data_IF_428064121521
#
_entry.id   IF_428064121521
#
_cell.length_a   1.000
_cell.length_b   1.000
_cell.length_c   1.000
_cell.angle_alpha   90.00
_cell.angle_beta   90.00
_cell.angle_gamma   90.00
#
_symmetry.space_group_name_H-M   'P 1'
#
loop_
_entity.id
_entity.type
_entity.pdbx_description
1 polymer ?
#
# COMPACT_ATOMS: atom_id res chain seq x y z
N UNK A 1 -34.63 -16.01 -9.27
CA UNK A 1 -33.39 -14.83 -8.57
C UNK A 1 -32.80 -15.08 -7.53
N UNK A 2 -33.38 -14.69 -6.07
CA UNK A 2 -32.87 -14.91 -5.00
C UNK A 2 -32.41 -16.35 -4.83
N UNK A 3 -32.61 -17.11 -4.86
CA UNK A 3 -32.49 -18.63 -4.90
C UNK A 3 -30.56 -18.74 -5.54
N UNK A 4 -30.35 -18.18 -6.78
CA UNK A 4 -29.62 -17.69 -7.58
C UNK A 4 -28.52 -16.91 -6.45
N UNK A 5 -28.62 -15.76 -6.15
CA UNK A 5 -28.08 -15.16 -5.30
C UNK A 5 -27.35 -15.60 -4.16
N UNK A 6 -28.55 -16.38 -3.51
CA UNK A 6 -28.10 -17.19 -2.59
C UNK A 6 -26.57 -18.14 -2.71
N UNK A 7 -27.32 -19.11 -3.51
CA UNK A 7 -26.16 -19.87 -3.81
C UNK A 7 -24.76 -19.64 -4.71
N UNK A 8 -24.95 -18.32 -5.14
CA UNK A 8 -23.74 -17.58 -5.18
C UNK A 8 -23.13 -16.89 -4.29
N UNK A 9 -23.46 -16.76 -3.23
CA UNK A 9 -22.77 -16.57 -1.40
C UNK A 9 -22.46 -17.46 -1.11
N UNK A 10 -22.94 -18.13 -0.75
CA UNK A 10 -22.59 -19.88 -0.27
C UNK A 10 -21.43 -20.09 -1.28
N UNK A 11 -21.20 -20.50 -2.57
CA UNK A 11 -20.39 -20.85 -3.30
C UNK A 11 -19.23 -20.08 -3.02
N UNK A 12 -19.55 -18.94 -2.67
CA UNK A 12 -18.34 -18.05 -3.17
C UNK A 12 -17.47 -17.60 -1.54
N UNK A 13 -18.39 -18.48 -0.64
CA UNK A 13 -17.80 -18.24 0.90
C UNK A 13 -17.96 -16.43 1.09
N UNK A 14 -18.97 -15.82 0.44
CA UNK A 14 -18.78 -14.05 0.93
C UNK A 14 -18.91 -13.82 2.44
N UNK A 15 -20.24 -14.61 2.72
CA UNK A 15 -20.86 -14.22 4.18
C UNK A 15 -21.37 -15.54 4.77
N UNK A 16 -22.02 -15.77 6.21
CA UNK A 16 -22.74 -16.42 6.32
C UNK A 16 -24.24 -15.72 6.69
N UNK A 17 -24.68 -16.61 7.31
CA UNK A 17 -26.39 -16.18 8.04
C UNK A 17 -26.55 -15.47 9.19
N UNK A 18 -25.29 -15.47 10.15
CA UNK A 18 -24.69 -14.91 11.31
C UNK A 18 -23.99 -13.90 11.39
N UNK A 19 -23.35 -13.41 10.05
CA UNK A 19 -23.37 -11.98 9.53
C UNK A 19 -23.91 -11.29 9.93
N UNK A 20 -23.60 -9.88 10.22
CA UNK A 20 -23.39 -8.81 10.47
C UNK A 20 -23.63 -7.73 9.25
N UNK A 21 -24.50 -7.21 8.23
CA UNK A 21 -23.74 -6.49 6.86
C UNK A 21 -23.97 -5.56 6.67
N UNK A 22 -23.02 -4.52 6.17
CA UNK A 22 -23.33 -3.18 6.24
C UNK A 22 -23.16 -3.15 4.62
N UNK A 23 -24.57 -2.71 4.27
CA UNK A 23 -25.04 -2.57 3.02
C UNK A 23 -24.75 -1.20 2.01
N UNK A 24 -24.22 -0.60 1.47
CA UNK A 24 -23.91 0.61 0.52
C UNK A 24 -25.00 0.84 -0.40
N UNK A 25 -26.00 2.02 0.37
CA UNK A 25 -27.15 2.26 -0.88
C UNK A 25 -27.16 3.46 -1.49
N UNK A 26 -26.79 3.64 -2.54
CA UNK A 26 -27.24 5.51 -3.07
C UNK A 26 -28.59 5.27 -4.21
N UNK A 27 -29.27 5.34 -3.57
CA UNK A 27 -30.80 4.97 -3.97
C UNK A 27 -30.63 4.21 -5.44
N UNK A 28 -29.89 4.36 -6.10
CA UNK A 28 -29.98 3.41 -7.40
C UNK A 28 -30.45 2.35 -7.75
N UNK A 29 -30.98 1.72 -8.42
CA UNK A 29 -31.49 0.43 -8.89
C UNK A 29 -30.81 -0.86 -8.72
N UNK A 30 -29.46 -0.92 -8.83
CA UNK A 30 -28.73 -2.09 -8.63
C UNK A 30 -28.79 -2.29 -6.58
N UNK A 31 -28.05 -1.02 -6.16
CA UNK A 31 -28.05 -0.98 -4.25
C UNK A 31 -29.36 -1.45 -3.82
N UNK A 32 -30.77 -0.65 -4.38
CA UNK A 32 -31.98 -0.97 -3.83
C UNK A 32 -32.55 -2.51 -4.17
N UNK A 33 -31.88 -2.79 -5.36
CA UNK A 33 -32.05 -3.85 -5.53
C UNK A 33 -31.59 -5.44 -4.34
N UNK A 34 -30.11 -5.01 -4.35
CA UNK A 34 -29.44 -6.00 -3.59
C UNK A 34 -29.79 -5.69 -2.14
N UNK A 35 -30.07 -4.36 -1.41
CA UNK A 35 -30.89 -4.19 -0.02
C UNK A 35 -32.15 -4.98 -0.50
N UNK A 36 -33.11 -5.21 -0.63
CA UNK A 36 -34.41 -5.65 -1.18
C UNK A 36 -33.93 -7.50 -1.33
N UNK A 37 -33.09 -8.04 -2.25
CA UNK A 37 -33.08 -9.07 -1.53
C UNK A 37 -31.96 -9.63 -0.93
N UNK A 38 -31.20 -9.08 -0.18
CA UNK A 38 -30.67 -8.81 1.38
C UNK A 38 -31.63 -9.17 2.75
N UNK A 39 -32.78 -8.44 2.67
CA UNK A 39 -34.24 -8.27 3.49
C UNK A 39 -35.38 -10.09 3.14
N UNK A 40 -35.29 -10.15 1.67
CA UNK A 40 -35.40 -11.27 1.58
C UNK A 40 -35.36 -13.08 2.25
N UNK A 41 -33.71 -12.34 2.33
CA UNK A 41 -32.91 -13.62 3.01
C UNK A 41 -33.04 -13.70 4.05
N UNK A 42 -33.45 -12.44 4.67
CA UNK A 42 -33.25 -12.43 6.33
C UNK A 42 -31.99 -12.16 6.71
N UNK A 43 -31.07 -11.78 6.53
CA UNK A 43 -30.13 -11.00 6.70
C UNK A 43 -30.02 -9.79 7.89
N UNK A 44 -29.09 -9.88 8.97
CA UNK A 44 -28.90 -9.06 9.67
C UNK A 44 -28.39 -7.71 8.67
N UNK A 45 -28.53 -6.81 8.78
CA UNK A 45 -28.56 -5.58 8.14
C UNK A 45 -28.43 -4.23 8.55
N UNK A 46 -27.66 -3.38 8.16
CA UNK A 46 -27.28 -1.76 8.71
C UNK A 46 -27.30 -1.28 6.84
N UNK A 47 -27.52 -0.11 7.20
CA UNK A 47 -27.62 0.68 5.59
C UNK A 47 -26.76 2.07 5.91
N UNK A 48 -25.32 2.10 4.71
CA UNK A 48 -24.47 2.98 4.85
C UNK A 48 -25.13 3.49 3.68
N UNK A 49 -25.45 5.02 3.96
CA UNK A 49 -25.46 6.23 3.30
C UNK A 49 -24.28 7.69 2.90
N UNK A 50 -23.55 7.89 1.59
CA UNK A 50 -23.05 8.17 1.47
C UNK A 50 -23.43 9.75 0.41
N UNK A 51 -23.83 11.00 1.35
CA UNK A 51 -24.35 12.49 0.08
C UNK A 51 -22.45 12.98 -0.10
N UNK A 52 -22.21 12.66 -1.36
CA UNK A 52 -21.30 13.19 -1.93
C UNK A 52 -21.71 15.03 -2.19
N UNK A 53 -22.76 15.70 -2.21
CA UNK A 53 -23.09 16.89 -2.49
C UNK A 53 -22.78 17.37 -4.15
N UNK A 54 -22.64 16.15 -4.81
CA UNK A 54 -21.74 16.06 -6.40
C UNK A 54 -23.40 16.61 -7.36
N UNK A 55 -24.46 16.75 -6.82
CA UNK A 55 -25.51 17.16 -7.46
C UNK A 55 -26.93 17.52 -6.11
N UNK A 56 -26.29 18.76 -5.93
CA UNK A 56 -26.98 19.62 -5.27
C UNK A 56 -28.66 18.73 -4.42
N UNK A 57 -29.72 19.34 -5.58
CA UNK A 57 -30.90 19.03 -4.67
C UNK A 57 -30.99 17.47 -4.98
N UNK A 58 -30.50 16.79 -5.74
CA UNK A 58 -30.90 15.75 -6.41
C UNK A 58 -30.01 14.52 -5.52
N UNK A 59 -28.97 14.82 -4.96
CA UNK A 59 -28.42 14.43 -3.78
C UNK A 59 -28.99 13.97 -2.36
N UNK A 60 -29.43 15.61 -2.12
CA UNK A 60 -30.17 15.80 -0.71
C UNK A 60 -31.57 14.30 -1.28
N UNK A 61 -32.56 14.54 -2.21
CA UNK A 61 -33.82 13.51 -2.34
C UNK A 61 -33.08 12.50 -2.42
N UNK A 62 -32.48 11.71 -2.81
CA UNK A 62 -31.94 10.49 -2.70
C UNK A 62 -31.52 10.12 -1.33
N UNK A 63 -31.25 10.55 -0.43
CA UNK A 63 -30.75 10.69 1.02
C UNK A 63 -32.17 10.60 1.72
N UNK A 64 -32.99 11.29 1.41
CA UNK A 64 -34.25 11.58 1.77
C UNK A 64 -35.48 10.25 1.56
N UNK A 65 -35.19 9.67 0.64
CA UNK A 65 -35.70 8.56 -0.03
C UNK A 65 -35.45 7.43 0.86
N UNK A 66 -34.29 6.95 0.96
CA UNK A 66 -33.13 5.91 2.04
C UNK A 66 -33.72 6.24 2.79
N UNK A 67 -33.48 7.44 3.74
CA UNK A 67 -33.70 7.21 4.92
C UNK A 67 -35.08 7.09 5.16
N UNK A 68 -36.37 7.59 4.42
CA UNK A 68 -38.23 7.17 4.34
C UNK A 68 -38.07 5.59 4.65
N UNK A 69 -36.79 5.22 3.38
CA UNK A 69 -37.26 3.67 3.42
C UNK A 69 -36.71 2.68 4.26
N UNK A 70 -35.50 2.98 4.85
CA UNK A 70 -34.92 2.64 6.02
C UNK A 70 -35.84 2.44 7.50
N UNK A 71 -36.16 3.80 7.55
CA UNK A 71 -37.31 4.32 8.53
C UNK A 71 -38.40 3.12 8.62
N UNK A 72 -39.21 3.63 6.94
CA UNK A 72 -40.17 2.00 6.94
C UNK A 72 -40.14 0.56 7.31
N UNK A 73 -38.85 0.29 7.29
CA UNK A 73 -38.49 -1.15 7.16
C UNK A 73 -38.24 -1.98 8.70
N UNK A 74 -38.00 -0.45 9.70
CA UNK A 74 -37.18 -0.91 10.92
C UNK A 74 -35.65 -0.82 10.84
N UNK A 75 -34.66 -0.68 9.39
CA UNK A 75 -33.43 -0.88 9.41
C UNK A 75 -32.64 0.48 9.64
N UNK A 76 -31.78 0.07 10.23
CA UNK A 76 -30.25 1.03 10.75
C UNK A 76 -29.79 1.53 9.63
N UNK A 77 -29.96 3.05 9.30
CA UNK A 77 -29.15 3.78 8.84
C UNK A 77 -27.98 4.72 9.17
N UNK A 78 -26.72 4.94 8.22
CA UNK A 78 -26.08 5.46 8.56
C UNK A 78 -25.63 6.76 7.89
N UNK A 79 -25.06 7.81 7.69
CA UNK A 79 -25.64 9.03 6.86
C UNK A 79 -24.01 9.67 6.66
N UNK A 80 -23.48 10.13 5.95
CA UNK A 80 -22.44 11.40 6.21
C UNK A 80 -22.48 12.09 4.73
N UNK A 81 -22.74 13.21 5.19
CA UNK A 81 -22.63 14.40 4.04
C UNK A 81 -21.33 14.72 3.85
N UNK A 82 -20.73 15.08 2.64
CA UNK A 82 -19.33 15.02 1.85
C UNK A 82 -18.96 16.43 1.16
N UNK A 83 -18.27 17.36 1.74
CA UNK A 83 -17.69 18.50 1.06
C UNK A 83 -16.79 17.74 -0.07
N UNK A 84 -17.03 17.20 -0.82
CA UNK A 84 -16.07 16.40 -1.77
C UNK A 84 -15.02 17.17 -2.74
N UNK A 85 -15.90 18.22 -3.26
CA UNK A 85 -15.13 19.27 -4.19
C UNK A 85 -13.80 19.71 -3.22
N UNK A 86 -14.33 20.22 -1.81
CA UNK A 86 -13.10 21.26 -1.00
C UNK A 86 -12.14 19.95 -0.71
N UNK A 87 -12.62 18.61 -0.63
CA UNK A 87 -11.19 17.37 -0.29
C UNK A 87 -10.55 16.99 -1.73
N UNK A 88 -11.54 17.15 -2.78
CA UNK A 88 -10.76 17.21 -3.97
C UNK A 88 -9.82 18.13 -4.65
N UNK A 89 -9.77 19.08 -4.33
CA UNK A 89 -9.12 20.20 -4.23
C UNK A 89 -8.15 20.26 -3.23
N UNK A 90 -8.03 20.21 -2.11
CA UNK A 90 -7.39 19.70 -0.93
C UNK A 90 -6.00 19.04 -1.28
N UNK A 91 -6.77 18.00 -1.50
CA UNK A 91 -5.69 16.53 -1.90
C UNK A 91 -5.49 16.76 -3.76
N UNK A 92 -5.67 17.41 -4.11
CA UNK A 92 -5.21 17.75 -5.45
C UNK A 92 -5.48 16.16 -6.44
N UNK A 93 -6.31 15.62 -6.55
CA UNK A 93 -6.93 14.88 -6.85
C UNK A 93 -8.48 14.76 -7.77
N UNK A 94 -9.13 14.17 -8.46
CA UNK A 94 -9.56 14.47 -9.37
C UNK A 94 -11.62 13.96 -8.08
N UNK A 95 -12.31 14.60 -8.44
CA UNK A 95 -13.53 14.60 -7.69
C UNK A 95 -14.25 13.11 -7.75
N UNK A 96 -14.03 12.39 -8.53
CA UNK A 96 -14.17 11.02 -8.53
C UNK A 96 -13.23 10.24 -7.31
N UNK A 97 -11.97 10.15 -7.39
CA UNK A 97 -10.91 9.83 -6.75
C UNK A 97 -11.41 9.92 -5.33
N UNK A 98 -11.52 11.11 -5.52
CA UNK A 98 -12.04 11.87 -3.95
C UNK A 98 -13.14 11.29 -3.07
N UNK A 99 -14.29 11.25 -4.04
CA UNK A 99 -15.79 10.14 -3.48
C UNK A 99 -15.29 9.24 -3.53
N UNK A 100 -14.51 8.19 -4.23
CA UNK A 100 -14.07 6.86 -3.84
C UNK A 100 -13.01 7.32 -2.42
N UNK A 101 -12.47 7.53 -2.29
CA UNK A 101 -11.61 7.45 -1.02
C UNK A 101 -12.54 7.78 0.38
N UNK A 102 -13.12 8.71 0.39
CA UNK A 102 -14.27 9.22 1.11
C UNK A 102 -14.93 8.16 1.64
N UNK A 103 -16.11 7.77 0.59
CA UNK A 103 -16.49 6.38 0.79
C UNK A 103 -15.67 5.38 1.46
N UNK A 104 -14.86 4.67 1.10
CA UNK A 104 -14.28 3.22 1.46
C UNK A 104 -13.59 3.57 2.89
N UNK A 105 -13.20 5.36 3.31
CA UNK A 105 -12.72 5.62 4.56
C UNK A 105 -13.95 5.72 5.87
N UNK A 106 -15.12 6.26 5.69
CA UNK A 106 -16.69 5.85 5.91
C UNK A 106 -17.05 4.56 6.01
N UNK A 107 -17.26 4.08 5.50
CA UNK A 107 -17.85 2.90 5.08
C UNK A 107 -16.65 1.49 5.91
N UNK A 108 -15.42 1.83 6.39
CA UNK A 108 -14.86 0.88 6.91
C UNK A 108 -14.91 1.44 8.55
N UNK A 109 -14.81 2.81 8.96
CA UNK A 109 -15.16 3.78 10.21
C UNK A 109 -16.77 3.11 10.46
N UNK A 110 -17.88 2.96 9.78
CA UNK A 110 -19.13 2.54 10.33
C UNK A 110 -19.20 0.79 10.54
N UNK A 111 -18.39 0.13 9.31
CA UNK A 111 -18.13 -1.07 9.48
C UNK A 111 -17.73 -1.49 11.13
N UNK A 112 -16.86 -1.05 11.28
CA UNK A 112 -15.95 -1.45 12.80
C UNK A 112 -16.79 -0.76 13.66
N UNK A 113 -17.02 0.57 13.72
CA UNK A 113 -18.06 1.24 14.93
C UNK A 113 -18.84 0.08 15.32
N UNK A 114 -19.79 -0.48 14.19
CA UNK A 114 -21.04 -0.99 14.34
C UNK A 114 -21.29 -2.27 14.78
N UNK A 115 -20.13 -2.96 14.52
CA UNK A 115 -19.85 -4.40 14.38
C UNK A 115 -20.41 -5.41 13.57
N UNK A 116 -20.21 -4.30 12.13
CA UNK A 116 -20.54 -5.35 10.72
C UNK A 116 -19.17 -6.38 10.77
N UNK A 117 -19.48 -7.58 10.24
CA UNK A 117 -19.27 -8.54 9.59
C UNK A 117 -18.25 -8.00 8.27
N UNK A 118 -18.85 -7.83 7.46
CA UNK A 118 -18.37 -7.18 5.82
C UNK A 118 -19.10 -5.89 5.49
N UNK A 119 -18.64 -5.00 4.63
CA UNK A 119 -19.41 -4.32 3.60
C UNK A 119 -19.85 -4.89 2.56
N UNK A 120 -21.20 -4.35 1.86
CA UNK A 120 -22.09 -4.96 0.88
C UNK A 120 -21.78 -4.30 -0.49
N UNK A 121 -21.71 -4.31 -1.78
CA UNK A 121 -21.40 -3.74 -2.16
C UNK A 121 -22.41 -3.82 -3.82
N UNK A 122 -23.11 -3.39 -4.56
CA UNK A 122 -24.35 -3.06 -5.31
C UNK A 122 -23.52 -3.81 -6.77
N UNK A 123 -21.75 -4.43 -6.99
CA UNK A 123 -22.04 -4.14 -8.11
C UNK A 123 -22.39 -5.56 -9.05
N UNK A 124 -22.70 -5.02 -10.45
CA UNK A 124 -23.23 -6.64 -11.20
C UNK A 124 -22.52 -7.01 -12.07
N UNK A 125 -22.85 -8.08 -12.87
CA UNK A 125 -21.93 -8.35 -14.47
C UNK A 125 -21.44 -7.63 -15.32
N UNK A 126 -22.53 -6.37 -14.95
CA UNK A 126 -21.79 -5.34 -16.37
C UNK A 126 -21.05 -4.69 -15.91
N UNK A 127 -20.86 -4.41 -14.50
CA UNK A 127 -19.84 -3.53 -13.77
C UNK A 127 -18.78 -4.14 -14.28
N UNK A 128 -18.19 -5.49 -14.31
CA UNK A 128 -17.41 -6.71 -14.22
C UNK A 128 -16.78 -6.40 -15.91
N UNK A 129 -17.69 -5.97 -16.93
CA UNK A 129 -17.46 -6.04 -18.26
C UNK A 129 -16.61 -4.78 -18.62
N UNK A 130 -17.51 -3.38 -18.12
CA UNK A 130 -16.94 -2.24 -18.04
C UNK A 130 -15.40 -2.51 -17.32
N UNK A 131 -15.40 -2.74 -16.28
CA UNK A 131 -14.05 -2.74 -15.97
C UNK A 131 -12.90 -3.79 -16.23
N UNK A 132 -13.24 -4.77 -17.01
CA UNK A 132 -12.37 -5.30 -18.15
C UNK A 132 -12.19 -4.55 -19.32
N UNK A 133 -12.69 -4.17 -20.15
CA UNK A 133 -12.23 -2.97 -20.64
C UNK A 133 -11.59 -1.87 -20.59
N UNK A 134 -11.78 -0.94 -19.32
CA UNK A 134 -10.95 0.44 -18.95
C UNK A 134 -9.59 -0.27 -18.65
N UNK A 135 -9.81 -1.63 -17.95
CA UNK A 135 -8.49 -1.70 -17.45
C UNK A 135 -7.70 -2.32 -18.85
N UNK A 136 -8.18 -3.30 -19.86
CA UNK A 136 -7.59 -3.56 -20.84
C UNK A 136 -7.14 -2.30 -21.63
N UNK A 137 -7.95 -1.37 -21.84
CA UNK A 137 -7.69 -0.25 -22.49
C UNK A 137 -6.16 0.93 -21.65
N UNK A 138 -6.18 0.78 -20.65
CA UNK A 138 -4.56 0.83 -19.35
C UNK A 138 -3.79 -0.18 -19.29
N UNK A 139 -3.50 -0.98 -20.12
CA UNK A 139 -2.54 -1.92 -20.33
C UNK A 139 -2.49 -2.77 -18.93
N UNK A 140 -3.61 -3.08 -18.01
CA UNK A 140 -3.24 -3.46 -17.58
C UNK A 140 -2.77 -5.19 -17.39
N UNK A 141 -2.19 -5.54 -16.65
CA UNK A 141 -1.87 -7.41 -16.44
C UNK A 141 -3.00 -8.12 -16.03
N UNK A 142 -2.41 -9.31 -16.13
CA UNK A 142 -3.79 -10.17 -15.69
C UNK A 142 -4.61 -10.26 -14.44
N UNK A 143 -3.81 -9.89 -13.56
CA UNK A 143 -4.62 -9.51 -12.56
C UNK A 143 -5.61 -8.60 -12.44
N UNK A 144 -5.27 -7.78 -13.34
CA UNK A 144 -6.70 -6.17 -14.04
C UNK A 144 -7.48 -6.52 -14.58
N UNK A 145 -7.07 -8.31 -15.75
CA UNK A 145 -8.22 -8.33 -16.55
C UNK A 145 -8.94 -9.70 -15.92
N UNK A 146 -8.82 -10.21 -14.65
CA UNK A 146 -9.44 -10.89 -14.02
C UNK A 146 -10.78 -10.41 -13.22
N UNK A 147 -11.01 -9.09 -13.63
CA UNK A 147 -12.47 -8.53 -13.01
C UNK A 147 -12.49 -7.85 -12.08
N UNK A 148 -13.63 -7.75 -11.27
CA UNK A 148 -14.27 -7.27 -9.99
C UNK A 148 -14.19 -8.48 -9.28
N UNK A 149 -13.00 -8.56 -7.79
CA UNK A 149 -13.01 -9.57 -7.22
C UNK A 149 -14.43 -9.52 -6.08
N UNK A 150 -15.13 -10.72 -6.17
CA UNK A 150 -16.10 -11.12 -5.43
C UNK A 150 -16.13 -10.93 -3.59
N UNK A 151 -14.77 -10.98 -3.11
CA UNK A 151 -14.90 -11.20 -1.90
C UNK A 151 -12.70 -10.14 -2.09
N UNK A 152 -12.78 -8.77 -1.17
CA UNK A 152 -11.63 -8.12 -0.88
C UNK A 152 -11.48 -8.07 0.20
N UNK A 153 -10.76 -8.35 1.27
CA UNK A 153 -11.06 -8.02 3.06
C UNK A 153 -12.19 -8.00 3.53
N UNK A 154 -12.64 -6.87 3.83
CA UNK A 154 -14.13 -6.85 4.31
C UNK A 154 -14.92 -6.71 3.39
N UNK A 155 -14.82 -6.14 2.17
CA UNK A 155 -16.01 -6.12 1.14
C UNK A 155 -16.37 -6.96 0.09
N UNK A 156 -17.72 -7.52 0.11
CA UNK A 156 -17.79 -8.58 -0.59
C UNK A 156 -18.92 -8.14 -1.47
N UNK A 157 -19.35 -8.54 -2.85
CA UNK A 157 -20.50 -8.57 -3.66
C UNK A 157 -21.15 -9.49 -4.39
N UNK A 158 -22.14 -9.69 -3.64
CA UNK A 158 -22.96 -11.08 -3.65
C UNK A 158 -23.48 -11.19 -5.20
N UNK A 159 -24.13 -9.70 -5.68
CA UNK A 159 -24.76 -9.71 -7.06
C UNK A 159 -24.15 -9.64 -8.39
N UNK A 160 -22.77 -9.59 -8.38
CA UNK A 160 -21.99 -9.90 -9.45
C UNK A 160 -22.17 -10.74 -10.39
N UNK A 161 -22.79 -11.76 -10.64
CA UNK A 161 -23.24 -13.01 -11.25
C UNK A 161 -24.57 -12.62 -11.85
N UNK A 162 -24.81 -11.51 -11.30
CA UNK A 162 -26.85 -10.96 -12.05
C UNK A 162 -26.31 -10.12 -13.35
N UNK A 163 -26.80 -9.67 -14.16
CA UNK A 163 -26.83 -8.52 -14.99
C UNK A 163 -27.97 -7.55 -14.61
N UNK A 164 -27.60 -6.61 -15.43
CA UNK A 164 -28.38 -5.72 -14.96
C UNK A 164 -29.91 -5.46 -15.61
N UNK A 165 -30.02 -6.19 -16.94
CA UNK A 165 -30.97 -6.35 -17.67
C UNK A 165 -32.14 -7.27 -16.59
N UNK A 166 -31.23 -8.41 -16.16
CA UNK A 166 -32.12 -9.57 -14.72
C UNK A 166 -32.23 -8.33 -13.57
N UNK A 167 -31.56 -7.56 -13.25
CA UNK A 167 -32.03 -6.31 -12.07
C UNK A 167 -32.90 -5.98 -12.43
N UNK A 168 -33.26 -5.10 -13.86
CA UNK A 168 -34.24 -4.09 -13.93
C UNK A 168 -35.55 -5.01 -13.97
N UNK A 169 -35.43 -6.18 -14.60
CA UNK A 169 -36.48 -7.06 -15.01
C UNK A 169 -37.18 -7.62 -13.25
N UNK A 170 -36.84 -7.73 -12.18
CA UNK A 170 -36.96 -8.22 -11.45
C UNK A 170 -37.65 -7.29 -10.04
N UNK A 171 -36.72 -5.74 -10.69
CA UNK A 171 -37.12 -4.56 -10.20
C UNK A 171 -38.75 -4.70 -10.21
N UNK A 172 -38.79 -3.98 -11.37
CA UNK A 172 -40.29 -3.57 -11.67
C UNK A 172 -40.93 -5.10 -11.94
N UNK A 173 -41.14 -6.01 -11.57
CA UNK A 173 -41.67 -7.74 -11.50
C UNK A 173 -42.00 -7.27 -10.20
N UNK A 174 -41.63 -6.63 -9.56
CA UNK A 174 -41.60 -7.03 -7.67
C UNK A 174 -41.77 -5.53 -6.98
N UNK A 175 -42.13 -4.24 -7.86
CA UNK A 175 -42.58 -2.84 -7.64
C UNK A 175 -41.61 -2.26 -6.81
N UNK A 176 -40.09 -2.50 -6.71
CA UNK A 176 -39.18 -1.91 -6.01
C UNK A 176 -39.13 -0.48 -6.27
N UNK A 177 -39.08 0.36 -5.63
CA UNK A 177 -39.13 1.86 -5.69
C UNK A 177 -37.31 1.91 -5.72
N UNK A 178 -36.81 3.23 -6.92
CA UNK A 178 -35.39 3.08 -7.06
C UNK A 178 -35.79 4.41 -7.63
N UNK A 179 -34.39 5.51 -7.18
CA UNK A 179 -34.41 6.63 -8.07
C UNK A 179 -33.27 7.03 -9.73
N UNK A 180 -33.62 7.00 -10.56
CA UNK A 180 -32.75 7.14 -11.59
C UNK A 180 -31.93 8.77 -11.23
N UNK A 181 -30.15 8.26 -11.60
CA UNK A 181 -28.88 8.67 -11.69
C UNK A 181 -29.15 9.81 -12.47
N UNK A 182 -29.03 11.23 -13.18
CA UNK A 182 -29.32 12.11 -14.39
C UNK A 182 -28.03 11.98 -15.01
N UNK A 183 -26.81 11.63 -13.94
CA UNK A 183 -25.53 11.57 -14.12
C UNK A 183 -25.16 10.27 -14.91
N UNK A 184 -25.79 9.40 -15.52
CA UNK A 184 -25.48 7.92 -16.19
C UNK A 184 -26.06 8.39 -17.37
N UNK A 185 -26.90 9.80 -17.87
CA UNK A 185 -26.80 9.81 -19.47
C UNK A 185 -25.61 11.09 -19.68
N UNK A 186 -24.95 11.51 -18.89
CA UNK A 186 -23.30 12.46 -19.41
C UNK A 186 -22.24 11.17 -19.82
N UNK A 187 -21.83 11.66 -21.03
CA UNK A 187 -20.79 10.72 -21.46
C UNK A 187 -19.34 10.75 -21.26
N UNK A 188 -19.08 12.18 -20.15
CA UNK A 188 -18.20 12.61 -19.34
C UNK A 188 -16.96 12.05 -18.59
N UNK A 189 -17.69 10.66 -18.34
CA UNK A 189 -17.02 9.70 -17.69
C UNK A 189 -16.44 8.42 -18.96
N UNK A 190 -15.51 7.53 -18.39
CA UNK A 190 -15.03 6.43 -19.69
C UNK A 190 -16.17 5.54 -19.54
N UNK A 191 -16.53 5.12 -18.42
CA UNK A 191 -17.87 3.80 -18.10
C UNK A 191 -18.66 4.26 -18.90
N UNK A 192 -19.55 5.21 -19.09
CA UNK A 192 -20.42 5.76 -19.15
C UNK A 192 -20.32 5.57 -21.10
N UNK A 193 -18.97 6.08 -21.54
CA UNK A 193 -18.77 5.88 -22.92
C UNK A 193 -18.99 4.63 -23.61
N UNK A 194 -18.23 3.35 -22.92
CA UNK A 194 -18.28 2.46 -22.78
C UNK A 194 -19.74 1.73 -22.98
N UNK A 195 -20.49 1.83 -22.45
CA UNK A 195 -22.16 1.55 -21.95
C UNK A 195 -22.99 2.27 -23.33
N UNK A 196 -22.80 3.80 -23.36
CA UNK A 196 -23.63 4.32 -24.29
C UNK A 196 -23.35 4.30 -25.61
N UNK A 197 -21.52 3.70 -26.22
CA UNK A 197 -21.41 4.43 -27.10
C UNK A 197 -20.73 3.13 -28.00
N UNK A 198 -19.93 2.10 -27.42
CA UNK A 198 -19.12 1.26 -27.67
C UNK A 198 -19.81 -0.39 -27.54
N UNK A 199 -20.45 -0.30 -26.25
CA UNK A 199 -21.37 -1.92 -26.14
C UNK A 199 -22.33 -2.06 -27.10
N UNK A 200 -22.85 -0.97 -27.44
CA UNK A 200 -24.78 -1.34 -28.34
C UNK A 200 -23.29 -1.25 -29.81
N UNK A 201 -22.22 -0.98 -30.10
CA UNK A 201 -21.77 -1.47 -31.29
C UNK A 201 -21.00 -3.00 -31.63
N UNK A 202 -20.60 -3.86 -30.07
CA UNK A 202 -20.09 -5.13 -29.68
C UNK A 202 -21.27 -5.72 -29.77
N UNK A 203 -22.77 -5.32 -29.82
CA UNK A 203 -23.58 -6.35 -29.16
C UNK A 203 -24.37 -6.42 -30.77
N UNK A 204 -24.12 -5.29 -31.91
CA UNK A 204 -24.36 -5.58 -33.34
C UNK A 204 -23.74 -6.65 -33.85
N UNK A 205 -22.17 -6.82 -33.97
CA UNK A 205 -21.36 -7.46 -34.06
C UNK A 205 -21.64 -9.00 -33.07
N UNK A 206 -21.84 -8.83 -31.91
CA UNK A 206 -21.95 -10.37 -31.24
C UNK A 206 -23.11 -9.77 -30.15
N UNK A 207 -24.22 -10.41 -30.19
CA UNK A 207 -25.28 -9.76 -28.87
C UNK A 207 -25.27 -10.88 -27.73
N UNK A 208 -24.01 -11.59 -27.92
CA UNK A 208 -23.93 -12.39 -26.69
C UNK A 208 -22.39 -12.05 -25.94
N UNK A 209 -22.07 -10.69 -26.42
CA UNK A 209 -20.56 -10.22 -26.48
C UNK A 209 -19.76 -10.18 -24.50
N UNK A 210 -21.28 -9.62 -24.25
CA UNK A 210 -20.97 -9.58 -22.51
C UNK A 210 -20.67 -11.00 -21.68
N UNK A 211 -21.29 -11.90 -22.16
CA UNK A 211 -21.13 -13.44 -22.00
C UNK A 211 -20.16 -14.16 -22.03
N UNK A 212 -19.68 -13.81 -23.31
CA UNK A 212 -18.03 -13.86 -23.90
C UNK A 212 -17.18 -13.59 -22.92
N UNK A 213 -17.05 -12.03 -23.01
CA UNK A 213 -16.39 -11.82 -22.18
C UNK A 213 -16.58 -12.35 -20.38
N UNK A 214 -17.34 -12.35 -19.88
CA UNK A 214 -17.18 -12.79 -18.37
C UNK A 214 -17.01 -14.14 -18.03
N UNK A 215 -16.77 -14.97 -19.27
CA UNK A 215 -16.08 -16.24 -19.05
C UNK A 215 -14.49 -15.97 -19.32
N UNK A 216 -14.33 -15.08 -20.21
CA UNK A 216 -12.80 -14.66 -20.72
C UNK A 216 -12.54 -14.28 -18.82
N UNK A 217 -12.93 -13.53 -18.56
CA UNK A 217 -12.69 -12.95 -16.66
C UNK A 217 -12.72 -13.86 -16.13
N UNK A 218 -13.68 -14.99 -16.55
CA UNK A 218 -13.87 -16.06 -15.39
C UNK A 218 -12.42 -17.15 -15.89
N UNK A 219 -12.15 -17.23 -16.98
CA UNK A 219 -10.97 -18.58 -17.31
C UNK A 219 -9.60 -17.29 -16.90
N UNK A 220 -9.57 -15.88 -16.68
CA UNK A 220 -8.65 -14.81 -16.54
C UNK A 220 -8.10 -14.93 -14.96
N UNK A 221 -8.97 -15.32 -14.19
CA UNK A 221 -9.18 -14.95 -13.17
C UNK A 221 -8.76 -16.33 -12.46
N UNK A 222 -9.03 -17.76 -13.24
CA UNK A 222 -8.59 -18.84 -12.82
C UNK A 222 -7.21 -19.20 -12.76
N UNK A 223 -6.45 -18.77 -14.33
CA UNK A 223 -5.06 -18.73 -14.61
C UNK A 223 -4.23 -17.90 -13.72
N UNK A 224 -4.87 -16.39 -13.48
CA UNK A 224 -4.39 -15.32 -12.52
C UNK A 224 -3.81 -16.44 -10.55
N UNK A 225 -5.28 -16.75 -10.36
CA UNK A 225 -5.36 -17.25 -8.81
C UNK A 225 -3.97 -18.78 -9.45
N UNK A 226 -4.04 -19.57 -10.41
CA UNK A 226 -2.67 -20.86 -10.21
C UNK A 226 -1.53 -20.03 -10.49
N UNK A 227 -1.62 -19.16 -10.85
CA UNK A 227 -0.26 -18.29 -11.46
C UNK A 227 0.22 -17.49 -10.04
N UNK A 228 -0.80 -17.03 -9.68
CA UNK A 228 -0.34 -16.18 -8.20
C UNK A 228 0.20 -16.91 -7.02
N UNK A 229 -0.72 -18.36 -6.69
CA UNK A 229 -0.46 -19.50 -6.10
C UNK A 229 1.16 -20.03 -6.18
N UNK A 230 1.34 -20.31 -7.35
CA UNK A 230 2.90 -21.14 -7.77
C UNK A 230 3.74 -20.06 -8.04
N UNK A 231 3.81 -18.77 -8.30
CA UNK A 231 4.45 -17.31 -8.16
C UNK A 231 4.83 -16.82 -6.96
N UNK A 232 4.05 -16.95 -6.47
CA UNK A 232 3.69 -16.45 -4.76
C UNK A 232 5.03 -17.04 -4.04
N UNK A 233 4.59 -18.50 -3.51
CA UNK A 233 5.19 -19.34 -2.79
C UNK A 233 6.86 -19.21 -3.28
N UNK A 234 7.10 -19.38 -4.69
CA UNK A 234 8.21 -19.12 -4.79
C UNK A 234 8.93 -17.78 -4.55
N UNK A 235 8.15 -17.10 -4.90
CA UNK A 235 9.06 -15.56 -4.33
C UNK A 235 8.96 -15.45 -2.43
N UNK A 236 8.04 -15.79 -2.02
CA UNK A 236 8.24 -15.99 -0.53
C UNK A 236 9.44 -16.69 -0.13
N UNK A 237 10.09 -17.80 -0.72
CA UNK A 237 11.35 -18.61 -0.33
C UNK A 237 12.51 -17.47 -0.82
N UNK A 238 12.60 -16.82 -1.87
CA UNK A 238 13.42 -15.81 -2.28
C UNK A 238 14.14 -14.68 -1.57
N UNK A 239 12.67 -14.03 -0.65
CA UNK A 239 13.13 -13.46 0.32
C UNK A 239 13.87 -13.21 1.33
N UNK A 240 14.69 -12.15 1.37
CA UNK A 240 15.67 -12.62 2.88
C UNK A 240 15.03 -11.07 3.62
N UNK A 241 14.78 -11.10 5.14
CA UNK A 241 14.35 -10.23 5.62
C UNK A 241 16.04 -9.03 5.97
N UNK A 242 15.57 -7.85 5.66
CA UNK A 242 16.71 -7.06 5.92
C UNK A 242 15.95 -5.75 6.60
N UNK A 243 16.70 -5.03 7.18
CA UNK A 243 15.91 -3.55 7.79
C UNK A 243 14.89 -2.89 6.73
N UNK A 244 13.75 -2.58 6.76
CA UNK A 244 12.99 -1.44 6.73
C UNK A 244 12.35 -2.34 5.29
N UNK A 245 12.24 -3.63 5.19
CA UNK A 245 12.49 -4.52 3.88
C UNK A 245 12.91 -5.54 3.44
N UNK A 246 13.17 -6.14 2.38
CA UNK A 246 13.55 -7.87 2.23
C UNK A 246 14.72 -7.13 1.14
N UNK A 247 15.47 -8.13 1.16
CA UNK A 247 16.15 -8.46 -0.33
C UNK A 247 16.33 -9.78 -1.49
N UNK A 248 16.44 -10.24 -2.35
CA UNK A 248 16.96 -11.33 -3.40
C UNK A 248 17.66 -11.42 -3.95
N UNK A 249 18.54 -12.54 -4.18
CA UNK A 249 19.47 -12.69 -5.07
C UNK A 249 19.13 -12.41 -6.60
N UNK A 250 19.67 -11.51 -7.35
CA UNK A 250 19.87 -11.60 -8.70
C UNK A 250 19.72 -12.59 -9.27
N UNK A 251 20.91 -13.77 -8.99
CA UNK A 251 20.48 -15.37 -9.83
C UNK A 251 19.28 -15.41 -9.92
N UNK A 252 18.85 -15.56 -8.45
CA UNK A 252 17.55 -16.80 -8.46
C UNK A 252 16.38 -16.31 -9.06
N UNK A 253 16.20 -14.91 -9.46
CA UNK A 253 15.25 -14.30 -10.27
C UNK A 253 15.31 -14.46 -12.21
N UNK A 254 17.04 -14.61 -12.51
CA UNK A 254 17.59 -14.63 -13.31
C UNK A 254 17.65 -16.18 -14.36
N UNK A 255 17.61 -17.15 -13.01
CA UNK A 255 17.63 -18.67 -13.78
C UNK A 255 15.87 -18.79 -13.81
N UNK A 256 15.12 -17.82 -13.38
CA UNK A 256 13.56 -18.81 -13.34
C UNK A 256 13.35 -18.29 -15.23
N UNK A 257 12.58 -20.02 -15.27
CA UNK A 257 12.26 -20.08 -16.76
C UNK A 257 11.59 -18.51 -17.66
N UNK A 258 10.76 -17.82 -16.47
CA UNK A 258 9.84 -16.52 -16.88
C UNK A 258 10.54 -15.63 -16.02
N UNK A 259 11.74 -14.84 -16.07
CA UNK A 259 12.22 -14.13 -15.19
C UNK A 259 11.11 -13.10 -15.02
N UNK A 260 10.20 -12.46 -16.03
CA UNK A 260 9.66 -11.35 -16.43
C UNK A 260 8.53 -11.34 -15.70
N UNK A 261 8.08 -12.51 -15.69
CA UNK A 261 6.52 -13.10 -14.61
C UNK A 261 7.32 -12.49 -13.13
N UNK A 262 8.17 -12.75 -12.50
CA UNK A 262 8.57 -12.60 -10.97
C UNK A 262 8.97 -11.43 -11.11
N UNK A 263 9.84 -10.86 -12.01
CA UNK A 263 9.53 -9.04 -12.25
C UNK A 263 8.37 -8.45 -11.59
N UNK A 264 7.73 -8.63 -13.11
CA UNK A 264 6.46 -8.39 -12.81
C UNK A 264 5.23 -8.49 -11.20
N UNK A 265 5.69 -9.58 -10.86
CA UNK A 265 4.99 -9.95 -9.72
C UNK A 265 5.34 -9.32 -8.56
N UNK A 266 6.72 -9.77 -8.52
CA UNK A 266 7.82 -9.10 -7.17
C UNK A 266 7.16 -7.44 -7.21
N UNK A 267 7.35 -6.58 -7.77
CA UNK A 267 7.43 -4.84 -7.94
C UNK A 267 6.06 -4.21 -8.05
N UNK A 268 5.07 -4.87 -9.18
CA UNK A 268 3.55 -4.56 -9.35
C UNK A 268 3.31 -4.25 -7.45
N UNK A 269 3.58 -4.82 -6.55
CA UNK A 269 2.69 -4.70 -5.60
C UNK A 269 3.27 -3.62 -4.57
N UNK A 270 4.50 -3.00 -5.07
CA UNK A 270 5.20 -2.29 -4.33
C UNK A 270 5.02 -0.74 -4.98
N UNK A 271 3.95 -1.08 -5.75
CA UNK A 271 3.87 0.08 -6.75
C UNK A 271 4.95 1.12 -8.02
N UNK A 272 5.86 -0.16 -8.54
CA UNK A 272 6.74 0.03 -9.73
C UNK A 272 6.10 -0.21 -10.80
N UNK A 273 6.11 0.84 -11.82
CA UNK A 273 5.34 0.25 -13.01
C UNK A 273 6.61 0.11 -13.86
N UNK A 274 7.82 0.67 -14.29
CA UNK A 274 8.21 0.57 -15.45
C UNK A 274 9.39 -0.88 -15.26
N UNK A 275 8.34 -2.09 -15.81
CA UNK A 275 9.09 -3.43 -15.56
C UNK A 275 9.99 -3.65 -16.06
N UNK A 276 10.36 -2.70 -17.27
CA UNK A 276 11.42 -3.70 -18.43
C UNK A 276 12.52 -2.83 -18.16
N UNK A 277 13.12 -1.55 -17.67
CA UNK A 277 13.78 -0.91 -17.18
C UNK A 277 14.22 -1.79 -15.77
N UNK A 278 13.37 -2.19 -14.54
CA UNK A 278 14.00 -2.54 -13.97
C UNK A 278 14.65 -4.06 -13.70
N UNK A 279 13.49 -4.61 -15.47
CA UNK A 279 14.49 -6.07 -15.74
C UNK A 279 16.14 -5.86 -15.89
N UNK A 280 15.59 -5.23 -17.11
CA UNK A 280 17.33 -4.61 -17.83
C UNK A 280 18.23 -4.01 -16.50
N UNK A 281 17.89 -3.85 -15.87
CA UNK A 281 19.47 -3.39 -14.78
C UNK A 281 19.58 -4.94 -14.16
N UNK A 282 18.41 -5.53 -13.91
CA UNK A 282 19.12 -6.48 -12.77
C UNK A 282 19.35 -7.79 -13.95
N UNK A 283 19.22 -7.65 -15.25
CA UNK A 283 20.11 -8.66 -16.37
C UNK A 283 21.27 -7.76 -16.39
N UNK A 284 21.55 -6.72 -16.72
CA UNK A 284 22.72 -6.18 -16.60
C UNK A 284 23.72 -6.31 -15.71
N UNK A 285 22.77 -6.36 -14.05
CA UNK A 285 23.83 -6.70 -12.90
C UNK A 285 23.74 -4.74 -12.73
N UNK A 286 23.65 -4.24 -12.66
CA UNK A 286 23.73 -3.01 -12.52
C UNK A 286 24.07 -2.31 -11.41
N UNK A 287 24.89 -2.27 -10.73
CA UNK A 287 25.24 -2.06 -9.24
C UNK A 287 24.92 -0.73 -8.63
N UNK A 288 24.24 -0.10 -8.13
CA UNK A 288 23.57 1.50 -7.18
C UNK A 288 22.32 1.73 -8.39
N UNK A 289 21.66 1.27 -9.48
CA UNK A 289 20.55 1.56 -9.87
C UNK A 289 19.37 1.64 -8.98
N UNK A 290 18.56 2.89 -8.99
CA UNK A 290 17.40 2.90 -8.12
C UNK A 290 16.23 3.38 -8.98
N UNK A 291 15.08 2.52 -8.39
CA UNK A 291 13.85 2.95 -8.56
C UNK A 291 13.44 3.73 -7.33
N UNK A 292 12.00 4.53 -7.81
CA UNK A 292 11.27 4.67 -6.62
C UNK A 292 9.67 4.32 -7.26
N UNK A 293 8.88 3.96 -5.96
CA UNK A 293 7.86 4.08 -5.59
C UNK A 293 7.10 5.38 -4.98
N UNK A 294 5.78 5.56 -4.98
CA UNK A 294 5.18 6.23 -3.63
C UNK A 294 6.30 6.08 -2.35
N UNK A 295 6.13 4.93 -2.32
CA UNK A 295 6.51 4.09 -0.80
C UNK A 295 7.56 3.73 -0.55
N UNK A 296 8.03 2.85 -2.02
CA UNK A 296 9.56 1.83 -1.53
C UNK A 296 10.25 2.41 -2.56
N UNK A 297 11.56 2.37 -2.46
CA UNK A 297 13.04 2.32 -2.83
C UNK A 297 13.54 0.72 -3.50
N UNK A 298 13.40 0.42 -4.65
CA UNK A 298 13.69 -0.30 -5.37
C UNK A 298 15.38 -0.43 -5.81
N UNK A 299 16.66 -0.93 -4.64
CA UNK A 299 18.06 -0.96 -5.35
C UNK A 299 18.10 -2.12 -5.81
N UNK A 300 18.93 -2.11 -7.27
CA UNK A 300 19.82 -2.97 -7.92
C UNK A 300 21.83 -2.78 -7.29
N UNK A 301 21.98 -3.58 -6.47
CA UNK A 301 23.25 -3.68 -5.78
C UNK A 301 24.15 -4.67 -5.21
N UNK A 302 25.52 -4.95 -5.89
CA UNK A 302 25.93 -6.81 -5.68
C UNK A 302 25.77 -7.83 -5.82
N UNK A 303 24.89 -8.20 -6.65
CA UNK A 303 24.39 -9.63 -7.06
C UNK A 303 23.09 -9.62 -6.13
N UNK A 304 22.61 -8.39 -6.10
CA UNK A 304 20.82 -8.38 -4.99
C UNK A 304 20.14 -7.36 -5.43
N UNK A 305 18.92 -7.56 -5.05
CA UNK A 305 17.54 -6.54 -5.57
C UNK A 305 17.05 -6.23 -3.74
N UNK A 306 17.15 -5.16 -3.41
CA UNK A 306 16.54 -4.75 -2.31
C UNK A 306 15.21 -3.65 -2.30
N UNK A 307 14.28 -4.02 -1.97
CA UNK A 307 13.43 -3.49 -1.94
C UNK A 307 12.74 -3.40 0.08
N UNK A 308 12.99 -1.50 -0.22
CA UNK A 308 12.77 -0.93 1.29
C UNK A 308 12.04 -0.18 0.86
N UNK A 309 10.90 0.22 2.07
CA UNK A 309 10.08 1.34 2.78
C UNK A 309 11.19 2.89 2.02
N UNK A 310 10.55 3.34 1.88
CA UNK A 310 11.24 4.96 1.93
C UNK A 310 10.30 5.93 2.56
N UNK A 311 11.20 5.88 3.50
CA UNK A 311 10.57 7.70 4.53
C UNK A 311 11.54 8.98 4.02
N UNK A 312 11.16 9.61 4.09
CA UNK A 312 12.44 11.20 3.80
C UNK A 312 12.60 11.15 5.17
N UNK A 313 13.43 10.85 5.72
CA UNK A 313 14.22 10.54 7.11
C UNK A 313 15.50 11.79 7.13
N UNK A 314 15.61 12.22 5.64
CA UNK A 314 17.46 13.23 5.47
C UNK A 314 17.50 13.90 6.03
N UNK A 315 17.10 14.59 6.85
CA UNK A 315 17.22 15.55 8.22
C UNK A 315 17.00 15.54 9.56
N UNK A 316 16.66 14.27 10.02
CA UNK A 316 16.53 14.21 11.56
C UNK A 316 17.67 14.35 11.98
N UNK A 317 17.85 15.06 13.18
CA UNK A 317 19.13 15.01 13.98
C UNK A 317 18.42 14.57 15.67
N UNK A 318 19.31 13.61 16.29
CA UNK A 318 18.99 13.01 17.80
C UNK A 318 19.99 13.71 18.57
N UNK A 319 19.39 14.84 19.63
CA UNK A 319 20.63 15.42 20.65
C UNK A 319 20.50 14.41 21.48
N UNK A 320 21.74 14.56 22.39
CA UNK A 320 22.06 13.76 23.66
C UNK A 320 22.88 13.97 24.52
N UNK A 321 21.93 14.68 25.52
CA UNK A 321 22.60 15.21 26.80
C UNK A 321 23.94 14.13 27.49
N UNK A 322 24.84 15.05 28.33
CA UNK A 322 26.05 14.15 28.86
C UNK A 322 25.06 13.30 29.66
N UNK A 323 24.04 13.20 30.40
CA UNK A 323 23.61 12.39 31.44
C UNK A 323 22.63 11.26 30.86
N UNK A 324 22.33 11.05 29.74
CA UNK A 324 21.80 10.52 29.11
C UNK A 324 22.63 9.06 29.15
N UNK A 325 22.04 7.79 29.76
CA UNK A 325 22.71 6.64 29.65
C UNK A 325 22.25 5.60 28.42
N UNK A 326 21.22 5.59 28.08
CA UNK A 326 20.76 4.73 27.09
C UNK A 326 19.58 5.74 26.01
N UNK A 327 19.79 4.94 24.50
CA UNK A 327 18.83 5.65 23.52
C UNK A 327 18.31 4.27 22.68
N UNK A 328 16.95 4.59 22.50
CA UNK A 328 16.09 2.89 21.59
C UNK A 328 16.47 3.42 19.62
N UNK A 329 16.16 4.99 20.10
CA UNK A 329 15.80 5.42 18.58
C UNK A 329 17.21 6.33 17.67
N UNK A 330 17.81 6.64 17.34
CA UNK A 330 17.37 5.81 15.46
C UNK A 330 18.44 4.77 15.86
N UNK A 331 18.85 4.37 16.66
CA UNK A 331 20.06 3.45 16.89
C UNK A 331 19.89 3.04 18.77
N UNK A 332 20.14 1.78 18.80
CA UNK A 332 20.33 1.46 20.12
C UNK A 332 21.59 1.34 21.04
N UNK A 333 21.80 2.59 21.78
CA UNK A 333 23.01 2.96 21.98
C UNK A 333 23.42 2.86 23.74
N UNK A 334 24.07 2.50 24.36
CA UNK A 334 24.12 2.58 25.75
C UNK A 334 25.94 3.26 26.00
N UNK A 335 25.49 4.33 26.75
CA UNK A 335 26.74 5.13 27.43
C UNK A 335 27.02 4.74 28.63
N UNK A 336 28.12 5.22 28.89
CA UNK A 336 28.50 5.14 30.66
C UNK A 336 29.97 5.94 30.29
N UNK A 337 30.57 6.11 31.14
CA UNK A 337 31.56 7.04 31.95
C UNK A 337 32.20 6.55 32.78
N UNK A 338 33.92 6.02 32.43
CA UNK A 338 34.50 4.99 33.65
C UNK A 338 35.76 6.01 33.55
N UNK A 339 35.93 5.93 34.82
CA UNK A 339 38.02 6.26 34.93
C UNK A 339 38.93 5.22 34.74
N UNK A 340 38.65 4.20 34.71
CA UNK A 340 39.12 2.60 34.64
C UNK A 340 39.31 2.61 32.88
N UNK A 341 41.16 2.81 32.96
CA UNK A 341 41.14 2.99 31.82
C UNK A 341 41.34 1.53 30.77
N UNK A 342 40.17 1.30 30.20
CA UNK A 342 40.92 -0.06 29.56
C UNK A 342 40.30 -0.09 27.84
N UNK A 343 41.49 -0.57 27.44
CA UNK A 343 40.64 -0.76 25.70
C UNK A 343 40.43 -2.12 25.13
N UNK A 344 39.33 -2.31 24.41
CA UNK A 344 39.15 -3.40 23.81
C UNK A 344 38.63 -2.85 22.33
N UNK A 345 39.95 -3.77 21.95
CA UNK A 345 39.30 -3.35 20.00
C UNK A 345 38.13 -3.86 19.42
N UNK A 346 36.47 -3.46 19.60
CA UNK A 346 35.71 -3.62 19.30
C UNK A 346 35.32 -2.67 18.50
N UNK A 347 34.08 -2.92 16.75
CA UNK A 347 33.55 -1.85 16.50
C UNK A 347 32.31 -1.37 16.43
N UNK A 348 31.64 -2.49 17.38
CA UNK A 348 30.30 -1.92 18.13
C UNK A 348 31.14 -1.38 19.77
N UNK A 349 31.29 -0.87 19.95
CA UNK A 349 31.83 -0.09 21.33
C UNK A 349 33.18 1.24 20.55
N UNK A 350 32.73 2.67 21.25
CA UNK A 350 33.72 3.44 20.88
C UNK A 350 33.98 3.92 22.59
N UNK A 351 35.41 3.69 22.09
CA UNK A 351 36.43 4.42 23.50
C UNK A 351 36.57 5.68 23.42
N UNK A 352 36.16 6.85 24.06
CA UNK A 352 36.80 8.17 23.25
C UNK A 352 36.96 9.11 24.77
N UNK A 353 38.01 10.12 24.46
CA UNK A 353 38.66 10.75 25.65
C UNK A 353 37.51 11.80 26.04
N UNK A 354 36.96 11.90 27.34
CA UNK A 354 35.78 12.36 27.34
C UNK A 354 36.25 14.04 27.47
N UNK A 355 37.12 14.21 28.08
CA UNK A 355 37.74 15.82 28.11
C UNK A 355 37.83 16.29 26.76
N UNK A 356 37.47 15.57 25.48
CA UNK A 356 37.59 16.06 23.85
C UNK A 356 36.25 16.12 23.55
N UNK A 357 35.17 15.89 24.39
CA UNK A 357 33.74 16.02 23.84
C UNK A 357 33.19 16.95 24.11
N UNK A 358 32.50 17.64 23.54
CA UNK A 358 31.50 19.00 23.62
C UNK A 358 30.16 18.26 23.40
N UNK A 359 28.86 18.67 24.54
CA UNK A 359 27.52 18.16 24.22
C UNK A 359 27.11 19.00 23.99
N UNK A 360 25.45 19.09 23.76
CA UNK A 360 25.39 17.49 23.20
C UNK A 360 25.64 17.21 22.34
N UNK A 361 26.24 15.47 22.45
CA UNK A 361 25.78 15.42 21.37
C UNK A 361 24.87 15.03 20.46
N UNK A 362 25.44 14.58 19.08
CA UNK A 362 24.12 14.49 17.93
C UNK A 362 24.24 12.83 16.98
N UNK A 363 23.21 12.60 17.29
CA UNK A 363 23.20 11.26 15.83
C UNK A 363 22.76 11.64 14.69
N UNK A 364 23.31 11.42 13.69
CA UNK A 364 22.46 12.16 12.26
C UNK A 364 23.01 10.78 11.41
N UNK A 365 22.25 11.09 10.03
CA UNK A 365 22.68 10.45 8.73
C UNK A 365 23.95 10.98 8.43
N UNK A 366 24.75 10.55 7.46
CA UNK A 366 25.42 11.10 6.77
C UNK A 366 25.25 11.96 5.55
N UNK A 367 26.11 12.80 5.22
CA UNK A 367 25.68 13.52 4.27
C UNK A 367 26.82 13.65 3.32
N UNK A 368 26.63 13.76 2.15
CA UNK A 368 27.70 14.33 1.12
C UNK A 368 28.57 15.41 1.49
N UNK A 369 29.87 15.00 1.57
CA UNK A 369 31.22 16.33 1.94
C UNK A 369 31.74 15.96 3.47
N UNK A 370 30.64 14.92 4.03
CA UNK A 370 31.42 14.49 5.16
C UNK A 370 32.87 13.87 5.41
N UNK A 371 33.72 13.77 6.41
CA UNK A 371 34.62 14.07 6.59
C UNK A 371 35.07 13.51 8.16
N UNK A 372 35.94 12.37 8.37
CA UNK A 372 37.10 12.93 9.35
C UNK A 372 38.20 12.18 9.47
N UNK A 373 39.28 11.52 11.03
CA UNK A 373 40.18 11.13 10.84
C UNK A 373 39.88 9.95 11.08
N UNK A 374 40.07 8.75 10.48
CA UNK A 374 40.31 7.23 10.90
C UNK A 374 40.99 7.10 12.21
N UNK A 375 40.33 6.17 12.83
CA UNK A 375 41.45 5.62 14.18
C UNK A 375 42.89 5.15 13.89
N UNK A 376 43.82 5.88 13.88
CA UNK A 376 45.14 5.23 13.06
C UNK A 376 45.65 5.47 11.63
N UNK A 377 45.13 6.87 11.31
CA UNK A 377 45.30 7.72 10.44
C UNK A 377 45.56 9.46 10.72
N UNK A 378 46.66 9.91 9.86
CA UNK A 378 47.07 10.78 10.75
C UNK A 378 45.93 11.89 9.44
N UNK A 379 45.80 11.62 8.60
CA UNK A 379 45.09 12.58 7.33
C UNK A 379 43.73 12.29 7.50
N UNK A 380 42.79 13.16 6.93
CA UNK A 380 41.02 13.44 6.89
C UNK A 380 40.96 12.59 5.81
N UNK A 381 39.74 11.50 5.56
CA UNK A 381 38.97 11.08 5.03
C UNK A 381 37.98 11.48 4.67
N UNK A 382 37.80 11.49 3.11
CA UNK A 382 36.06 11.26 2.80
C UNK A 382 35.16 10.15 3.50
N UNK A 383 33.97 10.41 4.09
CA UNK A 383 33.44 9.46 4.79
C UNK A 383 32.62 8.63 3.02
N UNK A 384 32.55 8.97 2.56
CA UNK A 384 32.61 8.32 1.08
C UNK A 384 33.80 7.14 0.69
N UNK A 385 35.16 8.13 0.79
CA UNK A 385 35.83 7.15 0.19
C UNK A 385 36.04 5.91 1.56
N UNK A 386 35.52 6.49 2.53
CA UNK A 386 35.91 5.18 4.09
C UNK A 386 35.14 4.11 3.22
N UNK A 387 33.49 4.56 3.17
CA UNK A 387 32.76 3.48 2.44
C UNK A 387 32.92 3.01 1.38
N UNK A 388 33.88 3.17 0.68
CA UNK A 388 34.26 2.23 -0.13
C UNK A 388 35.17 1.32 0.04
N UNK A 389 36.31 1.74 0.75
CA UNK A 389 37.31 0.72 1.52
C UNK A 389 36.85 -0.33 2.30
N UNK A 390 35.95 0.00 2.86
CA UNK A 390 35.03 -0.72 4.20
C UNK A 390 33.76 -1.78 3.08
N UNK A 391 34.00 -1.67 1.85
CA UNK A 391 33.45 -2.43 1.07
C UNK A 391 31.39 -2.52 1.30
N UNK A 392 30.85 -1.36 1.83
CA UNK A 392 29.88 -1.23 2.43
C UNK A 392 28.90 -1.02 0.48
N UNK A 393 27.87 -1.65 0.80
CA UNK A 393 26.77 -2.01 -0.12
C UNK A 393 25.82 -0.05 0.02
N UNK A 394 25.45 0.18 -1.18
CA UNK A 394 25.06 1.36 -0.87
C UNK A 394 23.35 1.39 0.12
N UNK A 395 22.66 -0.01 0.12
CA UNK A 395 21.86 -0.36 1.34
C UNK A 395 22.42 0.03 2.81
N UNK A 396 23.77 -0.33 2.85
CA UNK A 396 24.34 -0.36 4.25
C UNK A 396 24.82 0.98 4.61
N UNK A 397 25.54 1.67 3.50
CA UNK A 397 25.32 3.30 3.72
C UNK A 397 24.22 3.83 3.77
N UNK A 398 23.03 4.18 3.42
CA UNK A 398 21.94 4.50 3.38
C UNK A 398 21.39 4.04 5.39
N UNK A 399 22.22 3.20 5.72
CA UNK A 399 21.59 2.47 6.74
C UNK A 399 22.53 3.05 7.69
N UNK A 400 23.98 3.81 7.60
CA UNK A 400 24.92 4.40 8.86
C UNK A 400 24.50 5.33 9.65
N UNK A 401 24.47 5.25 10.99
CA UNK A 401 24.24 6.58 11.79
C UNK A 401 26.14 7.28 11.58
N UNK A 402 25.99 8.50 12.36
CA UNK A 402 27.44 8.76 13.22
C UNK A 402 26.76 9.40 14.37
N UNK A 403 27.78 9.72 15.09
CA UNK A 403 27.83 10.03 16.42
C UNK A 403 28.62 11.25 16.37
N UNK A 404 27.99 12.31 16.54
CA UNK A 404 28.86 13.76 16.54
C UNK A 404 29.35 14.19 17.65
N UNK A 405 30.55 15.52 17.69
CA UNK A 405 30.47 16.31 19.05
C UNK A 405 30.84 17.50 18.17
N UNK A 406 29.62 18.52 18.27
CA UNK A 406 29.44 19.56 17.67
C UNK A 406 29.47 19.38 16.06
N UNK A 407 30.31 19.93 15.08
CA UNK A 407 30.24 19.54 13.89
C UNK A 407 31.55 18.24 13.50
N UNK A 408 32.09 17.65 14.33
CA UNK A 408 32.78 16.49 14.26
C UNK A 408 32.37 15.22 14.42
N UNK A 409 32.67 14.46 13.60
CA UNK A 409 32.29 13.18 13.30
C UNK A 409 33.48 12.31 14.49
N UNK A 410 32.68 11.73 15.34
CA UNK A 410 33.68 11.21 16.74
C UNK A 410 33.69 9.59 16.57
N UNK A 411 32.18 9.14 15.76
CA UNK A 411 32.49 7.55 15.81
C UNK A 411 31.13 7.51 14.80
N UNK A 412 31.79 7.03 13.44
CA UNK A 412 30.96 5.90 12.26
C UNK A 412 30.20 4.86 13.02
N UNK A 413 29.28 4.50 13.55
CA UNK A 413 28.78 3.91 14.29
C UNK A 413 28.42 2.49 14.17
N UNK A 414 29.26 1.66 14.53
CA UNK A 414 29.20 0.08 14.15
C UNK A 414 30.35 0.01 13.49
N UNK A 415 31.70 1.24 12.63
CA UNK A 415 32.59 0.85 12.26
C UNK A 415 33.70 1.42 13.13
N UNK A 416 34.28 2.71 13.17
CA UNK A 416 35.64 3.20 13.51
C UNK A 416 35.26 5.02 13.84
N UNK A 417 36.01 5.15 15.60
CA UNK A 417 36.07 6.26 16.10
C UNK A 417 37.38 7.18 15.27
N UNK A 418 36.82 8.51 15.34
CA UNK A 418 37.87 9.71 14.93
C UNK A 418 38.95 9.40 16.14
N UNK A 419 40.43 9.42 15.27
CA UNK A 419 41.79 9.28 15.71
C UNK A 419 41.48 10.55 16.70
N UNK A 420 41.45 11.57 16.83
CA UNK A 420 41.22 12.76 17.78
C UNK A 420 40.80 12.58 19.07
N UNK A 421 39.85 11.94 19.04
CA UNK A 421 38.54 11.47 20.02
C UNK A 421 39.60 9.93 21.02
N UNK A 422 40.84 9.44 20.48
CA UNK A 422 40.95 8.15 21.08
C UNK A 422 41.31 8.47 22.23
N UNK A 423 41.48 7.64 22.96
CA UNK A 423 42.58 7.45 24.50
C UNK A 423 43.63 7.48 23.61
N UNK A 424 44.24 8.32 25.18
CA UNK A 424 45.89 8.88 25.29
C UNK A 424 46.24 8.27 26.59
N UNK A 425 47.55 8.24 26.33
CA UNK A 425 47.86 7.83 28.17
C UNK A 425 47.33 9.20 29.19
N UNK A 426 47.26 10.49 28.70
CA UNK A 426 46.92 11.74 29.56
C UNK A 426 45.39 11.59 29.55
N UNK A 427 44.69 10.89 29.07
CA UNK A 427 43.06 10.66 29.24
C UNK A 427 42.74 10.28 31.16
N UNK A 428 42.09 11.28 31.54
CA UNK A 428 41.56 11.02 32.86
C UNK A 428 40.10 10.06 33.37
N UNK A 429 39.76 10.69 31.81
CA UNK A 429 37.86 9.73 31.73
C UNK A 429 37.63 9.43 30.46
N UNK A 430 36.95 8.13 30.67
CA UNK A 430 36.83 7.56 29.52
C UNK A 430 35.09 7.75 29.19
N UNK A 431 34.57 7.75 28.01
CA UNK A 431 33.33 7.98 27.48
C UNK A 431 33.10 6.77 26.59
N UNK A 432 32.20 5.74 26.91
CA UNK A 432 31.92 4.42 25.92
C UNK A 432 30.61 4.77 25.64
N UNK A 433 30.70 4.31 24.11
CA UNK A 433 29.29 4.05 23.87
C UNK A 433 28.87 2.68 23.01
N UNK A 434 28.08 1.84 23.38
CA UNK A 434 28.04 0.33 23.08
C UNK A 434 27.03 0.76 22.19
N UNK A 435 27.33 0.15 21.10
CA UNK A 435 25.84 -0.21 19.79
C UNK A 435 25.05 -1.84 20.52
N UNK A 436 23.87 -1.78 20.65
CA UNK A 436 23.12 -3.00 21.25
C UNK A 436 22.44 -3.50 20.04
N UNK A 437 22.28 -4.82 20.07
CA UNK A 437 21.63 -5.62 19.11
C UNK A 437 20.37 -5.10 18.88
#
# INVERSE_FOLDING_TARGET
MINKIKQYISKNNLFSSNDKLLVAVSAGIDSMFLLHVLMKLDYKIEVIHCNFSLRAAESDNDQKFIEEFTSNNNIKIHVKKFDTSRFAKKEKISTQVAARDLRYEYFEEIRSSSNCNYIVIAHNSDDDVETFFINLLRGSGPKGLSGIRKKINKIVRPILSVSRNDIYNYVNLNNIYFRQDSSNLSSDYVRNNFRNKIFPLLSDINPSFKKTILNQIKILDEFYQMHSHVVGEDLDHLKSKVKNGFKIKLSDILFKKFPMVYVYELFHQYGFKDFDSIYLAIKAKESGKIFLSDNFKLLVDRGYIYIIEHYNLNNVTYKIDQNVKEIFNPVKLKFLVSSKIAFIKNSKQAFLDFDKIIFPLNIRKWQNGDSFYPLGMKNKKKLSNFFIDEKLSLYDKDNVWLLCSNNNIIWVIGYRIDDRYKLTDNTKKMYIANLLN
#
